data_IF_625992021049
#
_entry.id   IF_625992021049
#
_cell.length_a   1.000
_cell.length_b   1.000
_cell.length_c   1.000
_cell.angle_alpha   90.00
_cell.angle_beta   90.00
_cell.angle_gamma   90.00
#
_symmetry.space_group_name_H-M   'P 1'
#
loop_
_entity.id
_entity.type
_entity.pdbx_description
1 polymer ?
#
# COMPACT_ATOMS: atom_id res chain seq x y z
N UNK A 1 -9.18 -28.44 -21.69
CA UNK A 1 -10.47 -28.34 -21.73
C UNK A 1 -10.12 -29.93 -19.54
N UNK A 2 -10.46 -29.50 -18.66
CA UNK A 2 -10.94 -30.44 -17.84
C UNK A 2 -10.71 -29.17 -16.32
N UNK A 3 -11.75 -29.27 -15.89
CA UNK A 3 -11.33 -28.20 -14.45
C UNK A 3 -11.41 -29.36 -13.21
N UNK A 4 -10.62 -28.73 -12.51
CA UNK A 4 -10.30 -29.15 -10.78
C UNK A 4 -11.11 -28.31 -9.89
N UNK A 5 -12.68 -28.58 -9.44
CA UNK A 5 -13.51 -27.66 -9.13
C UNK A 5 -12.49 -28.15 -7.24
N UNK A 6 -11.83 -27.30 -6.84
CA UNK A 6 -11.86 -27.45 -5.45
C UNK A 6 -12.67 -26.53 -5.39
N UNK A 7 -13.98 -26.60 -4.45
CA UNK A 7 -14.69 -25.91 -3.45
C UNK A 7 -14.10 -27.00 -2.24
N UNK A 8 -13.80 -25.66 -1.48
CA UNK A 8 -13.82 -26.21 -0.03
C UNK A 8 -13.94 -24.45 0.68
N UNK A 9 -15.21 -24.51 1.10
CA UNK A 9 -16.01 -23.96 2.07
C UNK A 9 -15.65 -23.68 3.22
N UNK A 10 -14.81 -22.80 3.52
CA UNK A 10 -14.07 -22.72 5.13
C UNK A 10 -14.94 -21.66 5.55
N UNK A 11 -16.33 -22.14 6.35
CA UNK A 11 -16.93 -21.38 7.19
C UNK A 11 -15.87 -20.72 8.42
N UNK A 12 -15.54 -19.66 8.04
CA UNK A 12 -14.70 -18.94 9.95
C UNK A 12 -16.26 -17.91 10.58
N UNK A 13 -16.95 -18.63 11.41
CA UNK A 13 -17.86 -18.11 12.23
C UNK A 13 -17.07 -16.73 13.05
N UNK A 14 -17.87 -15.48 12.60
CA UNK A 14 -17.96 -14.58 13.20
C UNK A 14 -17.89 -14.74 14.99
N UNK A 15 -16.96 -14.16 16.12
CA UNK A 15 -17.37 -14.23 17.27
C UNK A 15 -17.19 -12.70 17.56
N UNK A 16 -18.12 -12.49 17.99
CA UNK A 16 -18.69 -10.92 18.56
C UNK A 16 -17.81 -10.90 19.89
N UNK A 17 -17.01 -10.48 20.85
CA UNK A 17 -16.68 -10.26 21.84
C UNK A 17 -17.21 -8.82 22.33
N UNK A 18 -18.00 -8.58 23.10
CA UNK A 18 -18.31 -7.53 23.80
C UNK A 18 -17.76 -6.74 25.10
N UNK A 19 -17.43 -5.64 25.01
CA UNK A 19 -16.43 -5.14 25.49
C UNK A 19 -16.29 -5.06 27.48
N UNK A 20 -15.24 -4.59 27.78
CA UNK A 20 -15.21 -4.02 28.62
C UNK A 20 -13.94 -2.90 28.74
N UNK A 21 -14.33 -1.36 29.66
CA UNK A 21 -13.87 -0.45 29.40
C UNK A 21 -12.70 -0.52 30.89
N UNK A 22 -11.86 0.58 31.49
CA UNK A 22 -11.02 0.93 32.14
C UNK A 22 -9.70 1.71 31.79
N UNK A 23 -9.62 2.62 32.87
CA UNK A 23 -8.47 3.90 31.99
C UNK A 23 -7.25 3.56 32.41
N UNK A 24 -6.15 3.95 31.97
CA UNK A 24 -4.76 4.34 32.47
C UNK A 24 -3.76 3.07 32.06
N UNK A 25 -2.85 3.08 31.25
CA UNK A 25 -1.45 3.33 31.75
C UNK A 25 -0.94 3.65 30.15
N UNK A 26 0.61 4.78 30.01
CA UNK A 26 1.08 4.98 29.00
C UNK A 26 2.27 3.32 28.85
N UNK A 27 2.27 3.05 27.35
CA UNK A 27 3.24 2.44 26.82
C UNK A 27 3.50 3.19 25.31
N UNK A 28 4.77 3.15 25.35
CA UNK A 28 5.04 3.90 23.83
C UNK A 28 5.56 2.17 22.91
N UNK A 29 4.30 1.77 22.51
CA UNK A 29 5.00 0.45 21.78
C UNK A 29 4.77 1.52 20.56
N UNK A 30 6.31 0.77 19.41
CA UNK A 30 5.91 0.95 18.17
C UNK A 30 5.33 -0.38 17.73
N UNK A 31 4.11 -0.30 17.63
CA UNK A 31 3.21 -1.22 16.89
C UNK A 31 3.49 -0.89 15.37
N UNK A 32 4.10 -1.78 15.52
CA UNK A 32 5.01 -2.76 14.23
C UNK A 32 3.14 -3.64 13.26
N UNK A 33 2.39 -2.47 13.06
CA UNK A 33 1.30 -3.05 12.22
C UNK A 33 1.55 -4.51 11.57
N UNK A 34 1.12 -5.94 12.00
CA UNK A 34 1.19 -6.80 11.08
C UNK A 34 0.89 -6.59 10.06
N UNK A 35 1.49 -6.59 8.64
CA UNK A 35 1.22 -6.82 7.56
C UNK A 35 0.37 -8.02 7.33
N UNK A 36 -1.09 -8.25 7.10
CA UNK A 36 -1.74 -8.94 6.83
C UNK A 36 -1.84 -9.24 5.27
N UNK A 37 -1.12 -10.41 4.92
CA UNK A 37 -1.08 -11.17 3.96
C UNK A 37 -2.18 -10.61 2.79
N UNK A 38 -2.50 -9.86 1.58
CA UNK A 38 -4.06 -10.03 0.89
C UNK A 38 -4.10 -9.01 1.16
N UNK A 39 -4.23 -7.93 2.59
CA UNK A 39 -5.29 -6.79 2.85
C UNK A 39 -3.89 -5.33 2.68
N UNK A 40 -4.86 -4.54 2.26
CA UNK A 40 -3.99 -3.08 2.13
C UNK A 40 -3.63 -3.04 3.52
N UNK A 41 -2.36 -2.27 3.91
CA UNK A 41 -1.63 -2.09 4.97
C UNK A 41 -0.98 -0.37 4.90
N UNK A 42 -1.20 0.77 5.73
CA UNK A 42 -0.18 1.57 6.00
C UNK A 42 1.19 1.07 6.20
N UNK A 43 2.07 1.63 5.91
CA UNK A 43 3.86 1.67 5.86
C UNK A 43 4.70 2.41 6.20
N UNK A 44 5.58 2.61 6.42
CA UNK A 44 6.84 3.69 6.54
C UNK A 44 7.15 3.71 4.87
N UNK A 45 7.63 4.39 4.79
CA UNK A 45 8.18 4.69 3.16
C UNK A 45 9.70 3.82 3.35
N UNK A 46 9.92 2.85 2.10
CA UNK A 46 10.65 2.39 2.01
C UNK A 46 11.34 2.46 1.10
N UNK A 47 12.69 2.08 0.54
CA UNK A 47 13.98 2.28 -0.49
C UNK A 47 13.12 2.02 -1.79
N UNK A 48 12.11 0.44 -1.42
CA UNK A 48 11.46 -0.26 -2.11
C UNK A 48 10.53 0.65 -3.37
N UNK A 49 9.71 1.34 -1.87
CA UNK A 49 8.41 2.45 -2.48
C UNK A 49 8.79 3.45 -3.17
N UNK A 50 10.04 4.06 -2.72
CA UNK A 50 11.05 4.75 -3.76
C UNK A 50 11.12 4.36 -4.62
N UNK A 51 11.73 3.27 -4.90
CA UNK A 51 11.75 3.08 -6.13
C UNK A 51 10.50 3.01 -7.22
N UNK A 52 9.56 2.45 -6.88
CA UNK A 52 8.87 2.37 -7.43
C UNK A 52 8.18 3.71 -7.94
N UNK A 53 8.41 4.70 -6.74
CA UNK A 53 7.49 5.94 -7.47
C UNK A 53 8.89 6.68 -8.43
N UNK A 54 10.27 6.44 -8.40
CA UNK A 54 10.89 6.79 -9.39
C UNK A 54 10.69 6.33 -10.61
N UNK A 55 10.23 4.78 -10.60
CA UNK A 55 10.13 4.48 -12.14
C UNK A 55 8.38 5.33 -12.36
N UNK A 56 7.57 5.59 -11.72
CA UNK A 56 6.20 6.24 -12.25
C UNK A 56 6.72 7.78 -12.77
N UNK A 57 7.94 8.50 -11.61
CA UNK A 57 8.05 9.86 -12.33
C UNK A 57 8.95 10.11 -13.50
N UNK A 58 9.60 9.17 -14.06
CA UNK A 58 10.43 8.86 -15.12
C UNK A 58 9.38 8.92 -16.43
N UNK A 59 8.23 8.19 -16.02
CA UNK A 59 7.25 8.04 -16.79
C UNK A 59 6.10 9.71 -17.15
N UNK A 60 6.13 10.46 -15.96
CA UNK A 60 5.47 11.75 -16.14
C UNK A 60 6.49 12.84 -16.56
N UNK A 61 5.46 13.25 -18.11
CA UNK A 61 5.49 14.77 -18.85
C UNK A 61 6.04 15.78 -17.81
N UNK A 62 6.73 15.96 -17.05
CA UNK A 62 6.92 17.17 -16.08
C UNK A 62 8.07 17.79 -15.32
N UNK A 63 7.89 19.26 -15.12
CA UNK A 63 9.19 19.48 -15.30
C UNK A 63 9.32 19.84 -13.82
N UNK A 64 8.19 19.59 -12.99
CA UNK A 64 7.86 19.35 -11.68
C UNK A 64 8.67 18.14 -10.49
N UNK A 65 9.10 18.42 -9.50
CA UNK A 65 10.54 17.47 -8.35
C UNK A 65 9.87 16.95 -7.46
N UNK A 66 9.59 15.89 -7.34
CA UNK A 66 9.45 14.94 -6.46
C UNK A 66 9.76 15.94 -5.07
N UNK A 67 8.69 16.49 -3.85
CA UNK A 67 9.12 16.95 -2.69
C UNK A 67 8.87 15.80 -1.60
N UNK A 68 8.10 15.32 -1.64
CA UNK A 68 7.94 13.85 -0.19
C UNK A 68 7.17 12.93 -0.42
N UNK A 69 7.04 11.94 -0.52
CA UNK A 69 6.13 11.08 0.11
C UNK A 69 5.29 11.10 1.37
N UNK A 70 4.16 11.69 0.98
CA UNK A 70 2.51 11.74 2.24
C UNK A 70 2.07 10.40 2.82
N UNK A 71 1.37 9.60 2.08
CA UNK A 71 1.18 8.52 2.75
C UNK A 71 1.87 7.08 1.54
N UNK A 72 1.65 6.43 2.49
CA UNK A 72 1.93 4.59 1.54
C UNK A 72 1.28 3.78 2.30
N UNK A 73 0.49 3.01 0.99
CA UNK A 73 -0.12 1.88 1.93
C UNK A 73 0.44 0.54 0.65
N UNK A 74 0.92 -0.50 1.47
CA UNK A 74 1.39 -1.50 0.66
C UNK A 74 0.42 -2.80 0.84
N UNK A 75 0.60 -3.80 0.07
CA UNK A 75 -0.57 -4.92 0.15
C UNK A 75 0.78 -6.39 -0.34
N UNK A 76 0.54 -6.74 0.09
CA UNK A 76 1.35 -8.55 -0.58
C UNK A 76 0.49 -9.33 -1.20
N UNK A 77 0.91 -9.59 -2.62
CA UNK A 77 0.13 -10.58 -3.30
C UNK A 77 1.20 -11.36 -3.91
N UNK A 78 1.08 -12.11 -5.21
CA UNK A 78 2.43 -12.72 -5.55
C UNK A 78 3.32 -11.47 -6.25
N UNK A 79 3.32 -10.85 -5.72
CA UNK A 79 4.31 -9.42 -5.81
C UNK A 79 3.79 -8.64 -4.55
N UNK A 80 4.16 -7.06 -4.93
CA UNK A 80 3.71 -5.88 -4.12
C UNK A 80 3.15 -4.93 -4.78
N UNK A 81 1.74 -4.90 -4.35
CA UNK A 81 1.23 -3.45 -4.35
C UNK A 81 1.71 -1.89 -3.63
N UNK A 82 1.91 -0.73 -4.63
CA UNK A 82 1.92 0.57 -3.79
C UNK A 82 0.79 1.33 -3.94
N UNK A 83 0.09 1.98 -2.96
CA UNK A 83 -0.44 3.21 -2.98
C UNK A 83 0.18 4.17 -2.71
N UNK A 84 0.60 5.30 -3.32
CA UNK A 84 1.70 6.43 -2.91
C UNK A 84 1.01 7.83 -3.02
N UNK A 85 0.85 8.15 -2.00
CA UNK A 85 0.46 10.15 -2.11
C UNK A 85 1.89 10.89 -2.05
N UNK A 86 1.85 11.53 -2.71
CA UNK A 86 2.99 12.42 -2.90
C UNK A 86 2.58 13.73 -3.16
N UNK A 87 3.76 14.90 -3.04
CA UNK A 87 3.55 15.80 -3.36
C UNK A 87 4.84 16.32 -3.75
N UNK A 88 4.78 17.21 -4.99
CA UNK A 88 5.54 17.64 -6.18
C UNK A 88 5.93 19.30 -5.04
N UNK A 89 6.90 19.66 -6.17
CA UNK A 89 7.81 20.70 -5.46
C UNK A 89 6.64 22.19 -6.21
N UNK A 90 5.87 22.41 -6.91
CA UNK A 90 4.68 23.23 -7.59
C UNK A 90 3.54 23.24 -6.23
N UNK A 91 3.94 22.53 -4.87
CA UNK A 91 2.69 22.16 -4.39
C UNK A 91 1.40 21.02 -4.75
N UNK A 92 1.55 20.30 -5.42
CA UNK A 92 0.40 19.75 -6.07
C UNK A 92 0.63 18.16 -5.32
N UNK A 93 -0.64 17.87 -4.78
CA UNK A 93 -0.55 16.48 -4.32
C UNK A 93 -0.82 15.56 -5.22
N UNK A 94 -0.40 14.25 -5.64
CA UNK A 94 -0.69 13.26 -6.46
C UNK A 94 -0.86 11.78 -5.88
N UNK A 95 -1.98 10.92 -6.19
CA UNK A 95 -1.50 9.99 -5.95
C UNK A 95 -1.36 8.59 -7.46
N UNK A 96 -0.54 7.40 -6.90
CA UNK A 96 -0.41 6.61 -8.18
C UNK A 96 -0.41 5.10 -7.39
N UNK A 97 -0.79 4.07 -8.60
CA UNK A 97 -0.66 2.61 -7.78
C UNK A 97 0.06 2.14 -8.71
N UNK A 98 1.02 1.18 -8.44
CA UNK A 98 2.47 0.37 -8.89
C UNK A 98 2.24 -1.08 -8.19
N UNK A 99 2.41 -2.02 -9.00
CA UNK A 99 2.70 -3.56 -9.02
C UNK A 99 4.10 -3.51 -8.95
N UNK A 100 4.70 -4.43 -7.72
CA UNK A 100 6.01 -5.43 -8.10
C UNK A 100 6.19 -6.61 -8.34
N UNK A 101 6.45 -7.07 -9.29
CA UNK A 101 6.12 -8.50 -9.37
C UNK A 101 7.53 -9.00 -8.45
N UNK A 102 7.71 -10.67 -8.49
CA UNK A 102 8.84 -11.50 -7.67
C UNK A 102 9.97 -10.89 -8.39
N UNK A 103 9.68 -10.56 -9.69
CA UNK A 103 11.44 -10.06 -10.10
C UNK A 103 11.83 -8.96 -9.90
N UNK A 104 11.32 -8.12 -9.26
CA UNK A 104 11.20 -6.76 -9.10
C UNK A 104 11.21 -5.71 -10.59
N UNK A 105 10.26 -6.01 -11.54
CA UNK A 105 9.73 -5.82 -12.69
C UNK A 105 8.64 -4.62 -11.90
N UNK A 106 8.11 -3.21 -12.39
CA UNK A 106 7.06 -2.75 -12.07
C UNK A 106 6.28 -2.08 -13.47
N UNK A 107 5.36 -2.29 -12.90
CA UNK A 107 3.53 -1.82 -14.17
C UNK A 107 3.15 -0.76 -12.93
N UNK A 108 2.49 0.32 -13.28
CA UNK A 108 1.68 1.30 -13.20
C UNK A 108 0.28 0.83 -13.45
N UNK A 109 -0.26 0.22 -11.83
CA UNK A 109 -1.85 0.07 -12.39
C UNK A 109 -3.13 0.70 -11.55
N UNK A 110 -2.53 2.10 -11.68
CA UNK A 110 -3.30 3.19 -11.54
C UNK A 110 -2.33 4.51 -11.88
N UNK A 111 -2.42 5.29 -12.69
CA UNK A 111 -1.61 6.46 -13.77
C UNK A 111 -1.68 7.42 -12.53
N UNK A 112 -0.67 8.14 -12.10
CA UNK A 112 -0.48 9.22 -11.64
C UNK A 112 -2.18 10.40 -11.93
N UNK A 113 -2.88 10.44 -10.37
CA UNK A 113 -3.46 11.25 -10.89
C UNK A 113 -3.91 12.47 -9.52
N UNK A 114 -4.12 13.65 -9.73
CA UNK A 114 -4.20 14.77 -8.54
C UNK A 114 -5.20 14.70 -7.56
N UNK A 115 -4.77 14.91 -6.34
CA UNK A 115 -5.52 14.73 -5.01
C UNK A 115 -6.33 16.09 -5.15
N UNK A 116 -7.54 16.18 -5.63
CA UNK A 116 -8.41 17.25 -5.39
C UNK A 116 -8.73 17.50 -3.90
#
# INVERSE_FOLDING_TARGET
>A
MNSLKHTLFLLVTVVFFSSCGGDNAKNDESHKQEQLVGGWSESEVTPEAEKALDYVLKQMNTSAKLDKITHLRTQIVSGRNYDIDFLMDNGKAWNVKVYQDLQGNYEITKTATRIN
#
